data_IF_104671981704
#
_entry.id   IF_104671981704
#
_cell.length_a   1.000
_cell.length_b   1.000
_cell.length_c   1.000
_cell.angle_alpha   90.00
_cell.angle_beta   90.00
_cell.angle_gamma   90.00
#
_symmetry.space_group_name_H-M   'P 1'
#
loop_
_entity.id
_entity.type
_entity.pdbx_description
1 polymer ?
#
# COMPACT_ATOMS: atom_id res chain seq x y z
N UNK A 1 -29.20 -7.61 6.99
CA UNK A 1 -28.16 -6.93 7.62
C UNK A 1 -28.40 -6.31 8.87
N UNK A 2 -28.31 -6.55 9.79
CA UNK A 2 -28.43 -5.34 11.21
C UNK A 2 -27.31 -4.59 11.10
N UNK A 3 -27.56 -3.30 10.74
CA UNK A 3 -26.78 -2.46 11.07
C UNK A 3 -26.64 -1.79 12.97
N UNK A 4 -25.18 -2.35 13.51
CA UNK A 4 -25.10 -2.71 14.79
C UNK A 4 -24.85 -0.49 14.81
N UNK A 5 -25.90 -0.06 15.56
CA UNK A 5 -25.11 1.68 15.89
C UNK A 5 -24.38 1.00 17.16
N UNK A 6 -23.16 1.33 16.90
CA UNK A 6 -21.77 1.06 18.08
C UNK A 6 -21.78 2.66 18.58
N UNK A 7 -22.54 2.75 20.21
CA UNK A 7 -22.52 3.83 20.53
C UNK A 7 -21.41 3.75 21.53
N UNK A 8 -20.02 3.96 20.97
CA UNK A 8 -19.02 3.61 21.79
C UNK A 8 -17.75 5.10 21.59
N UNK A 9 -17.37 5.44 22.50
CA UNK A 9 -16.61 6.37 22.53
C UNK A 9 -15.26 5.80 21.35
N UNK A 10 -15.16 5.15 21.72
CA UNK A 10 -13.77 4.29 20.95
C UNK A 10 -14.30 4.57 19.32
N UNK A 11 -15.28 4.19 18.89
CA UNK A 11 -15.36 4.28 17.37
C UNK A 11 -15.57 5.76 17.00
N UNK A 12 -15.92 6.59 17.95
CA UNK A 12 -16.14 7.99 17.27
C UNK A 12 -14.71 8.32 17.47
N UNK A 13 -13.36 8.09 18.26
CA UNK A 13 -12.16 9.10 18.06
C UNK A 13 -11.52 8.13 17.11
N UNK A 14 -11.83 6.95 16.28
CA UNK A 14 -11.24 6.07 14.84
C UNK A 14 -12.03 6.87 13.72
N UNK A 15 -13.40 7.30 13.97
CA UNK A 15 -14.26 7.73 12.87
C UNK A 15 -13.32 9.22 12.69
N UNK A 16 -12.70 10.20 13.38
CA UNK A 16 -12.04 11.45 13.16
C UNK A 16 -10.67 11.16 13.00
N UNK A 17 -10.20 9.86 12.92
CA UNK A 17 -8.51 10.05 12.29
C UNK A 17 -8.57 10.36 11.16
N UNK A 18 -7.41 11.52 11.02
CA UNK A 18 -7.34 12.14 9.57
C UNK A 18 -6.77 11.42 8.36
N UNK A 19 -5.88 10.52 8.98
CA UNK A 19 -5.48 9.87 8.07
C UNK A 19 -6.35 8.42 7.42
N UNK A 20 -8.02 8.62 7.96
CA UNK A 20 -8.47 7.61 7.41
C UNK A 20 -10.26 8.57 7.61
N UNK A 21 -10.35 9.83 7.03
CA UNK A 21 -11.66 9.82 7.79
C UNK A 21 -12.57 9.91 7.18
N UNK A 22 -12.89 8.56 6.25
CA UNK A 22 -14.17 8.14 5.87
C UNK A 22 -14.57 6.53 5.93
N UNK A 23 -13.40 6.22 7.08
CA UNK A 23 -13.09 4.85 8.15
C UNK A 23 -12.98 3.51 6.95
N UNK A 24 -12.21 3.91 6.10
CA UNK A 24 -12.43 2.72 4.90
C UNK A 24 -11.69 1.53 5.27
N UNK A 25 -10.54 1.47 6.22
CA UNK A 25 -9.89 0.84 6.80
C UNK A 25 -11.00 -0.43 7.18
N UNK A 26 -12.04 -0.30 7.86
CA UNK A 26 -13.15 -1.15 8.02
C UNK A 26 -13.32 -2.04 7.09
N UNK A 27 -13.27 -1.67 5.46
CA UNK A 27 -13.90 -2.06 4.94
C UNK A 27 -13.15 -3.67 4.59
N UNK A 28 -11.73 -3.45 4.62
CA UNK A 28 -10.74 -4.08 4.12
C UNK A 28 -10.60 -5.33 4.69
N UNK A 29 -10.44 -6.80 3.70
CA UNK A 29 -10.47 -7.86 4.05
C UNK A 29 -9.20 -7.97 5.54
N UNK A 30 -8.69 -9.20 5.89
CA UNK A 30 -7.55 -9.24 6.21
C UNK A 30 -6.38 -9.38 5.74
N UNK A 31 -6.65 -9.79 5.10
CA UNK A 31 -5.82 -10.36 3.75
C UNK A 31 -5.18 -9.00 2.93
N UNK A 32 -6.15 -8.24 2.90
CA UNK A 32 -5.76 -7.13 2.06
C UNK A 32 -5.59 -5.81 2.97
N UNK A 33 -4.99 -5.64 4.39
CA UNK A 33 -5.02 -5.26 5.36
C UNK A 33 -3.74 -5.31 5.86
N UNK A 34 -3.28 -6.70 5.80
CA UNK A 34 -1.76 -7.85 5.59
C UNK A 34 -0.98 -7.19 4.13
N UNK A 35 -1.27 -7.03 3.51
CA UNK A 35 -0.74 -6.26 2.11
C UNK A 35 -0.64 -5.24 2.29
N UNK A 36 -1.40 -4.16 2.65
CA UNK A 36 -0.79 -3.12 3.08
C UNK A 36 0.00 -2.33 3.91
N UNK A 37 -0.08 -3.32 4.98
CA UNK A 37 1.10 -3.45 5.79
C UNK A 37 2.23 -3.67 5.39
N UNK A 38 2.80 -4.65 4.60
CA UNK A 38 4.00 -5.32 3.84
C UNK A 38 4.28 -3.90 2.85
N UNK A 39 3.38 -3.37 2.42
CA UNK A 39 3.87 -2.03 1.43
C UNK A 39 4.09 -1.26 2.34
N UNK A 40 3.68 -0.99 3.20
CA UNK A 40 4.19 0.49 4.00
C UNK A 40 5.08 0.50 4.54
N UNK A 41 5.28 -1.27 5.15
CA UNK A 41 6.73 -0.95 5.67
C UNK A 41 7.99 -1.07 4.51
N UNK A 42 7.84 -2.06 3.14
CA UNK A 42 8.74 -1.82 2.51
C UNK A 42 8.87 -0.38 1.78
N UNK A 43 8.11 0.17 1.71
CA UNK A 43 7.99 1.79 1.25
C UNK A 43 8.86 2.44 2.03
N UNK A 44 9.07 1.93 3.37
CA UNK A 44 9.52 3.05 4.58
C UNK A 44 10.75 2.83 4.50
N UNK A 45 11.29 1.22 4.11
CA UNK A 45 12.64 0.69 4.97
C UNK A 45 13.45 0.59 3.35
N UNK A 46 12.61 0.33 2.06
CA UNK A 46 13.43 0.25 1.18
C UNK A 46 13.65 1.69 0.16
N UNK A 47 12.50 2.27 0.13
CA UNK A 47 12.59 3.46 -1.02
C UNK A 47 12.43 4.80 -0.11
N UNK A 48 11.78 5.07 0.77
CA UNK A 48 12.05 6.04 1.63
C UNK A 48 13.13 7.08 2.40
N UNK A 49 14.27 5.90 2.31
CA UNK A 49 15.80 6.90 2.76
C UNK A 49 16.50 7.06 2.38
N UNK A 50 16.41 6.64 0.28
CA UNK A 50 17.43 6.79 -0.91
C UNK A 50 16.47 8.11 -2.03
N UNK A 51 15.08 8.38 -2.24
CA UNK A 51 14.10 8.84 -2.62
C UNK A 51 14.63 10.31 -2.84
N UNK A 52 14.99 10.90 -1.92
CA UNK A 52 15.11 12.62 -2.03
C UNK A 52 16.87 12.50 -2.88
N UNK A 53 17.73 11.70 -2.59
CA UNK A 53 19.25 11.70 -3.18
C UNK A 53 18.80 11.46 -4.89
N UNK A 54 18.23 10.13 -4.51
CA UNK A 54 17.81 9.64 -6.33
C UNK A 54 17.24 10.81 -6.90
N UNK A 55 16.03 11.29 -6.71
CA UNK A 55 15.68 12.03 -7.14
C UNK A 55 16.53 13.64 -7.62
N UNK A 56 17.27 14.28 -6.48
CA UNK A 56 18.29 15.43 -7.19
C UNK A 56 19.44 14.38 -8.08
N UNK A 57 19.27 14.07 -8.25
CA UNK A 57 20.53 13.06 -9.31
C UNK A 57 20.03 12.58 -10.29
N UNK A 58 18.30 13.00 -10.62
CA UNK A 58 17.88 12.38 -11.64
C UNK A 58 17.78 10.48 -11.94
N UNK A 59 17.97 9.95 -10.88
CA UNK A 59 18.22 8.57 -10.66
C UNK A 59 17.64 7.81 -10.30
N UNK A 60 17.08 6.63 -11.35
CA UNK A 60 16.34 5.81 -10.29
C UNK A 60 16.60 4.46 -10.70
N UNK A 61 16.75 4.04 -9.09
CA UNK A 61 17.43 2.64 -9.38
C UNK A 61 16.55 1.39 -9.77
N UNK A 62 17.08 0.50 -10.80
CA UNK A 62 16.49 -0.50 -11.14
C UNK A 62 16.17 -1.42 -10.52
N UNK A 63 17.26 -1.66 -9.13
CA UNK A 63 17.34 -3.10 -8.65
C UNK A 63 15.83 -2.71 -7.48
N UNK A 64 15.21 -1.80 -7.81
CA UNK A 64 13.61 -1.50 -7.03
C UNK A 64 12.69 -2.69 -7.77
N UNK A 65 12.94 -2.57 -9.16
CA UNK A 65 11.98 -3.89 -9.95
C UNK A 65 12.02 -5.06 -8.84
N UNK A 66 13.22 -5.47 -8.98
CA UNK A 66 13.76 -6.62 -8.33
C UNK A 66 12.96 -6.86 -7.05
N UNK A 67 13.21 -6.00 -6.25
CA UNK A 67 13.03 -5.79 -5.10
C UNK A 67 11.30 -6.32 -4.91
N UNK A 68 10.36 -5.09 -5.60
CA UNK A 68 9.13 -5.05 -5.68
C UNK A 68 8.74 -6.65 -6.26
N UNK A 69 9.55 -7.13 -7.23
CA UNK A 69 8.94 -8.44 -7.50
C UNK A 69 9.01 -9.66 -6.28
N UNK A 70 10.13 -9.50 -5.55
CA UNK A 70 10.07 -10.32 -4.61
C UNK A 70 9.08 -10.20 -3.32
N UNK A 71 8.75 -8.99 -3.09
CA UNK A 71 7.49 -8.62 -2.49
C UNK A 71 6.49 -9.05 -2.80
N UNK A 72 6.21 -9.70 -4.30
CA UNK A 72 4.78 -9.83 -4.98
C UNK A 72 3.79 -8.81 -5.30
N UNK A 73 5.09 -7.33 -5.81
CA UNK A 73 4.29 -6.09 -5.64
C UNK A 73 4.21 -5.88 -7.41
N UNK A 74 4.84 -6.26 -7.93
CA UNK A 74 4.41 -6.62 -9.62
C UNK A 74 3.74 -7.53 -10.27
N UNK A 75 3.21 -7.03 -10.87
CA UNK A 75 2.03 -7.76 -11.87
C UNK A 75 1.12 -8.67 -10.94
N UNK A 76 1.07 -8.20 -9.47
CA UNK A 76 0.33 -8.80 -8.31
C UNK A 76 -0.99 -9.26 -8.24
N UNK A 77 -2.19 -8.37 -9.54
CA UNK A 77 -3.49 -9.03 -9.70
C UNK A 77 -3.47 -10.04 -10.75
N UNK A 78 -2.61 -10.39 -11.80
CA UNK A 78 -2.29 -11.50 -12.53
C UNK A 78 -2.81 -12.76 -11.51
N UNK A 79 -3.04 -13.81 -12.81
CA UNK A 79 -3.62 -15.05 -12.01
C UNK A 79 -2.66 -16.14 -13.08
N UNK A 80 -1.64 -16.82 -12.18
CA UNK A 80 -0.28 -17.60 -12.52
C UNK A 80 0.95 -17.14 -12.96
N UNK A 81 2.33 -17.36 -13.50
CA UNK A 81 3.15 -16.84 -13.38
C UNK A 81 4.51 -16.49 -12.37
N UNK A 82 4.03 -16.83 -11.20
CA UNK A 82 4.57 -16.97 -10.07
C UNK A 82 3.76 -15.54 -9.44
N UNK A 83 2.75 -15.16 -10.03
CA UNK A 83 2.21 -13.63 -9.18
C UNK A 83 1.35 -13.49 -8.16
N UNK A 84 1.42 -12.77 -7.19
CA UNK A 84 0.62 -13.22 -5.75
C UNK A 84 -0.74 -13.27 -6.04
N UNK A 85 -1.46 -12.84 -6.94
CA UNK A 85 -2.86 -12.90 -7.35
C UNK A 85 -3.63 -12.39 -6.18
N UNK A 86 -3.32 -11.07 -6.16
CA UNK A 86 -4.56 -10.45 -5.11
C UNK A 86 -5.46 -9.39 -5.40
N UNK A 87 -6.51 -9.32 -5.04
CA UNK A 87 -7.66 -8.48 -5.21
C UNK A 87 -7.03 -7.19 -5.73
N UNK A 88 -8.17 -6.45 -6.82
CA UNK A 88 -7.85 -4.84 -7.24
C UNK A 88 -7.71 -3.94 -6.08
N UNK A 89 -8.53 -3.89 -4.92
CA UNK A 89 -8.56 -3.25 -4.29
C UNK A 89 -6.97 -3.73 -3.14
N UNK A 90 -5.93 -4.75 -2.82
CA UNK A 90 -4.82 -4.86 -2.04
C UNK A 90 -3.90 -4.01 -3.52
N UNK A 91 -4.22 -4.55 -5.19
CA UNK A 91 -3.36 -3.48 -5.84
C UNK A 91 -3.36 -2.14 -5.36
N UNK A 92 -4.52 -1.66 -5.42
CA UNK A 92 -4.45 -0.21 -4.87
C UNK A 92 -3.88 1.03 -3.86
N UNK A 93 -3.94 -0.46 -2.56
CA UNK A 93 -3.32 -0.38 -1.76
C UNK A 93 -1.89 -0.21 -2.10
N UNK A 94 -1.41 -0.95 -2.44
CA UNK A 94 0.39 -0.93 -2.41
C UNK A 94 1.01 0.71 -3.39
N UNK A 95 -0.47 0.48 -4.54
CA UNK A 95 -0.16 1.55 -5.40
C UNK A 95 -0.54 3.16 -4.45
N UNK A 96 -0.92 2.89 -3.36
CA UNK A 96 -1.44 4.08 -2.33
C UNK A 96 0.04 4.02 -1.67
N UNK A 97 -0.06 3.73 -1.54
CA UNK A 97 1.57 3.71 -0.81
C UNK A 97 3.50 3.90 -1.11
N UNK A 98 3.45 3.49 -2.61
CA UNK A 98 4.47 3.58 -3.59
C UNK A 98 4.15 4.86 -3.83
N UNK A 99 2.74 5.47 -3.97
CA UNK A 99 2.71 7.16 -4.54
C UNK A 99 3.04 7.91 -3.17
N UNK A 100 2.79 7.70 -2.42
CA UNK A 100 3.17 8.15 -0.93
C UNK A 100 4.63 8.93 -1.04
N UNK A 101 5.64 7.90 -1.22
CA UNK A 101 6.74 8.45 -1.54
C UNK A 101 7.14 8.92 -2.54
N UNK A 102 7.29 8.48 -3.64
CA UNK A 102 7.11 9.41 -4.92
C UNK A 102 6.47 8.57 -5.76
N UNK A 103 6.11 9.05 -6.72
CA UNK A 103 4.63 8.82 -7.90
C UNK A 103 5.46 8.16 -8.89
N UNK A 104 6.83 8.49 -9.24
CA UNK A 104 7.95 7.74 -10.23
C UNK A 104 7.81 5.63 -9.88
N UNK A 105 7.90 5.34 -8.39
CA UNK A 105 7.70 4.39 -8.04
C UNK A 105 6.24 3.76 -8.05
N UNK A 106 5.47 4.67 -7.95
CA UNK A 106 3.40 3.78 -8.33
C UNK A 106 3.75 3.94 -9.74
N UNK A 107 4.30 4.55 -10.94
CA UNK A 107 4.19 4.07 -12.44
C UNK A 107 5.20 2.96 -13.08
N UNK A 108 6.26 2.45 -11.82
CA UNK A 108 6.87 1.14 -11.95
C UNK A 108 6.40 0.22 -11.87
N UNK A 109 4.93 -0.05 -11.00
CA UNK A 109 4.33 -1.15 -10.90
C UNK A 109 2.94 -1.69 -12.13
#
# INVERSE_FOLDING_TARGET
MSVRLVDNKDTLKKVNDWRDPLYLNNLLTDKEKLIHKKAKDFCKTRLLPTVIDDNNKSFFDKKIYSDLGKNGFLGNTIKGYGSANVSSVAYGLVARELESVDSSYRSAI
#
